data_IF_089908951115
#
_entry.id   IF_089908951115
#
_cell.length_a   1.000
_cell.length_b   1.000
_cell.length_c   1.000
_cell.angle_alpha   90.00
_cell.angle_beta   90.00
_cell.angle_gamma   90.00
#
_symmetry.space_group_name_H-M   'P 1'
#
loop_
_entity.id
_entity.type
_entity.pdbx_description
1 polymer ?
#
# COMPACT_ATOMS: atom_id res chain seq x y z
N UNK A 1 25.28 28.40 -7.86
CA UNK A 1 24.35 28.70 -8.79
C UNK A 1 23.10 28.75 -7.88
N UNK A 2 22.10 30.05 -8.40
CA UNK A 2 21.24 30.71 -7.93
C UNK A 2 20.46 29.54 -7.87
N UNK A 3 19.23 29.73 -7.09
CA UNK A 3 17.88 29.45 -6.80
C UNK A 3 17.24 29.12 -8.05
N UNK A 4 16.96 30.20 -8.43
CA UNK A 4 16.27 30.80 -9.27
C UNK A 4 17.01 29.79 -11.08
N UNK A 5 18.19 30.23 -10.92
CA UNK A 5 18.92 29.71 -11.93
C UNK A 5 18.64 28.20 -12.07
N UNK A 6 18.67 27.53 -10.89
CA UNK A 6 18.37 26.09 -10.99
C UNK A 6 16.79 25.47 -11.51
N UNK A 7 15.82 26.60 -10.65
CA UNK A 7 14.33 26.62 -11.03
C UNK A 7 13.96 26.31 -12.56
N UNK A 8 15.07 27.45 -13.12
CA UNK A 8 14.75 27.64 -14.57
C UNK A 8 15.12 26.54 -15.52
N UNK A 9 16.38 25.87 -15.05
CA UNK A 9 16.89 24.72 -15.88
C UNK A 9 15.85 23.49 -15.75
N UNK A 10 15.22 23.35 -14.35
CA UNK A 10 14.21 22.39 -14.27
C UNK A 10 12.98 22.51 -15.33
N UNK A 11 12.75 23.90 -15.23
CA UNK A 11 11.52 24.26 -15.88
C UNK A 11 11.63 24.17 -17.79
N UNK A 12 12.95 24.07 -18.24
CA UNK A 12 13.38 23.53 -19.32
C UNK A 12 13.14 22.10 -19.67
N UNK A 13 12.96 21.26 -18.55
CA UNK A 13 12.60 19.93 -18.62
C UNK A 13 11.50 19.66 -17.76
N UNK A 14 10.38 20.29 -17.76
CA UNK A 14 9.18 20.07 -17.15
C UNK A 14 8.49 19.35 -18.36
N UNK A 15 8.16 18.59 -18.88
CA UNK A 15 7.78 17.61 -19.58
C UNK A 15 8.12 16.54 -18.64
N UNK A 16 9.33 16.41 -18.21
CA UNK A 16 9.81 15.16 -17.32
C UNK A 16 9.45 14.91 -16.17
N UNK A 17 8.61 16.23 -15.61
CA UNK A 17 8.34 16.58 -14.11
C UNK A 17 6.47 15.95 -13.98
N UNK A 18 6.15 15.77 -15.46
CA UNK A 18 4.91 14.91 -15.53
C UNK A 18 4.79 13.78 -15.85
N UNK A 19 5.94 13.31 -16.19
CA UNK A 19 5.76 11.62 -16.30
C UNK A 19 6.53 10.97 -15.14
N UNK A 20 5.57 11.03 -14.59
CA UNK A 20 5.14 10.18 -13.18
C UNK A 20 4.48 8.57 -13.11
N UNK A 21 4.83 7.68 -12.04
CA UNK A 21 4.18 7.02 -11.97
C UNK A 21 3.30 6.73 -10.46
N UNK A 22 1.82 6.95 -10.29
CA UNK A 22 1.36 7.19 -9.04
C UNK A 22 0.65 5.33 -8.63
N UNK A 23 0.48 5.15 -7.72
CA UNK A 23 -0.26 3.95 -7.36
C UNK A 23 -1.11 4.22 -5.80
N UNK A 24 -1.84 3.17 -5.72
CA UNK A 24 -3.02 3.39 -4.45
C UNK A 24 -2.91 2.03 -3.66
N UNK A 25 -2.69 1.79 -2.61
CA UNK A 25 -3.09 0.94 -1.31
C UNK A 25 -4.17 1.16 -0.48
N UNK A 26 -4.97 0.99 -0.66
CA UNK A 26 -6.40 1.26 -0.06
C UNK A 26 -7.14 -0.35 0.88
N UNK A 27 -6.81 -0.04 2.37
CA UNK A 27 -7.11 -0.84 3.44
C UNK A 27 -8.99 -0.62 3.85
N UNK A 28 -9.48 -2.10 3.94
CA UNK A 28 -10.64 -2.02 4.49
C UNK A 28 -10.96 -3.29 5.38
N UNK A 29 -11.68 -3.07 6.99
CA UNK A 29 -11.85 -4.27 7.30
C UNK A 29 -13.15 -5.53 6.69
N UNK A 30 -12.67 -6.04 6.89
CA UNK A 30 -14.05 -7.49 6.60
C UNK A 30 -14.94 -7.39 8.21
N UNK A 31 -16.00 -6.80 8.19
CA UNK A 31 -17.06 -6.71 9.48
C UNK A 31 -18.26 -8.29 9.10
N UNK A 32 -18.51 -8.83 9.74
CA UNK A 32 -19.89 -9.44 10.20
C UNK A 32 -21.27 -8.62 10.10
N UNK A 33 -22.05 -9.39 10.11
CA UNK A 33 -23.41 -9.06 10.38
C UNK A 33 -23.88 -8.19 11.19
N UNK A 34 -23.67 -8.57 12.43
CA UNK A 34 -23.40 -7.91 13.93
C UNK A 34 -22.95 -6.70 13.57
N UNK A 35 -22.25 -6.26 12.36
CA UNK A 35 -21.16 -5.23 12.94
C UNK A 35 -19.85 -5.08 13.71
N UNK A 36 -19.41 -5.89 13.83
CA UNK A 36 -18.26 -6.72 14.61
C UNK A 36 -16.93 -7.01 13.51
N UNK A 37 -15.58 -6.75 13.97
CA UNK A 37 -14.19 -7.24 13.32
C UNK A 37 -15.24 -8.55 12.86
N UNK A 38 -14.59 -9.22 11.68
CA UNK A 38 -14.71 -10.32 11.10
C UNK A 38 -13.36 -11.23 12.23
N UNK A 39 -13.99 -12.42 11.97
CA UNK A 39 -13.18 -13.61 12.81
C UNK A 39 -12.35 -14.64 11.77
N UNK A 40 -13.19 -14.32 10.47
CA UNK A 40 -12.74 -15.36 9.66
C UNK A 40 -11.31 -15.67 8.86
N UNK A 41 -11.03 -16.00 8.24
CA UNK A 41 -9.43 -15.75 7.72
C UNK A 41 -9.86 -15.23 6.27
N UNK A 42 -8.24 -15.18 5.78
CA UNK A 42 -8.54 -13.86 4.36
C UNK A 42 -9.61 -15.00 3.53
N UNK A 43 -10.33 -14.83 2.42
CA UNK A 43 -11.08 -15.59 2.20
C UNK A 43 -10.17 -16.20 0.56
N UNK A 44 -10.33 -17.22 0.38
CA UNK A 44 -9.60 -18.27 -0.58
C UNK A 44 -10.09 -17.75 -1.56
N UNK A 45 -10.86 -17.34 -2.33
CA UNK A 45 -11.09 -16.61 -3.83
C UNK A 45 -10.46 -15.65 -3.84
N UNK A 46 -9.77 -15.14 -3.12
CA UNK A 46 -8.93 -13.38 -2.94
C UNK A 46 -7.18 -14.33 -3.25
N UNK A 47 -7.21 -15.37 -3.12
CA UNK A 47 -5.70 -16.25 -3.55
C UNK A 47 -5.05 -15.99 -2.29
N UNK A 48 -3.55 -15.95 -2.54
CA UNK A 48 -3.00 -16.28 -1.20
C UNK A 48 -2.23 -14.60 -0.94
N UNK A 49 -2.44 -14.06 0.38
CA UNK A 49 -2.21 -13.09 0.70
C UNK A 49 -0.70 -12.97 0.90
N UNK A 50 0.31 -13.60 0.85
CA UNK A 50 1.39 -13.96 0.41
C UNK A 50 2.14 -13.86 -1.01
N UNK A 51 0.92 -13.92 -1.65
CA UNK A 51 1.72 -13.86 -3.32
C UNK A 51 0.83 -12.91 -4.10
N UNK A 52 0.00 -12.74 -3.65
CA UNK A 52 -0.87 -12.29 -4.56
C UNK A 52 -0.67 -10.54 -4.59
N UNK A 53 -0.05 -10.05 -5.75
CA UNK A 53 0.55 -8.04 -5.63
C UNK A 53 -0.68 -7.44 -5.44
N UNK A 54 -2.02 -7.68 -6.11
CA UNK A 54 -2.94 -6.63 -5.73
C UNK A 54 -4.09 -7.04 -4.81
N UNK A 55 -4.16 -8.12 -3.85
CA UNK A 55 -4.85 -8.38 -2.68
C UNK A 55 -3.88 -9.23 -1.79
N UNK A 56 -4.40 -8.44 -0.86
CA UNK A 56 -3.56 -8.77 0.64
C UNK A 56 -4.16 -8.64 2.17
N UNK A 57 -3.54 -8.52 3.03
CA UNK A 57 -4.10 -8.45 4.52
C UNK A 57 -2.52 -7.91 4.95
N UNK A 58 -3.04 -6.30 5.49
CA UNK A 58 -2.10 -5.44 6.37
C UNK A 58 -2.05 -6.51 7.74
N UNK A 59 -2.92 -6.08 8.88
CA UNK A 59 -2.29 -6.60 9.98
C UNK A 59 -2.82 -7.52 10.24
N UNK A 60 -4.15 -7.86 10.01
CA UNK A 60 -5.39 -8.59 10.80
C UNK A 60 -5.75 -9.91 9.65
N UNK A 61 -5.80 -10.54 9.82
CA UNK A 61 -7.41 -11.51 8.80
C UNK A 61 -8.26 -10.79 8.27
N UNK A 62 -9.29 -10.08 8.61
CA UNK A 62 -10.32 -8.88 8.37
C UNK A 62 -9.94 -7.68 7.75
N UNK A 63 -8.44 -7.26 7.89
CA UNK A 63 -7.88 -6.13 6.87
C UNK A 63 -7.70 -6.12 6.39
N UNK A 64 -8.25 -6.38 4.59
CA UNK A 64 -7.66 -6.71 3.24
C UNK A 64 -7.29 -5.27 2.49
N UNK A 65 -5.91 -5.28 2.04
CA UNK A 65 -5.51 -4.28 1.56
C UNK A 65 -5.84 -4.29 -0.12
N UNK A 66 -5.43 -3.68 -0.62
CA UNK A 66 -5.83 -3.61 -2.12
C UNK A 66 -5.13 -2.85 -2.89
N UNK A 67 -4.09 -3.34 -3.44
CA UNK A 67 -2.82 -2.91 -4.11
C UNK A 67 -2.87 -2.28 -5.70
N UNK A 68 -2.87 -1.08 -5.85
CA UNK A 68 -2.80 -1.36 -7.37
C UNK A 68 -1.19 -1.35 -8.44
N UNK A 69 -0.66 -2.10 -9.28
CA UNK A 69 0.06 -1.12 -9.88
C UNK A 69 0.60 -0.12 -10.46
N UNK A 70 1.65 0.32 -10.62
CA UNK A 70 2.08 1.93 -10.91
C UNK A 70 1.13 2.49 -12.33
N UNK A 71 0.65 3.17 -12.57
CA UNK A 71 0.12 3.66 -13.49
C UNK A 71 1.07 5.40 -13.94
N UNK A 72 0.67 5.47 -15.03
CA UNK A 72 1.01 6.95 -15.86
C UNK A 72 -0.34 8.05 -15.12
N UNK A 73 -1.41 7.82 -14.89
CA UNK A 73 -2.37 8.60 -14.85
C UNK A 73 -3.43 8.26 -13.59
N UNK A 74 -4.09 8.34 -13.12
CA UNK A 74 -4.73 8.97 -11.86
C UNK A 74 -5.88 8.00 -12.45
N UNK A 75 -6.65 8.25 -13.33
CA UNK A 75 -8.08 7.61 -14.15
C UNK A 75 -7.42 6.05 -14.20
N UNK A 76 -6.56 5.61 -14.61
CA UNK A 76 -6.07 3.98 -14.76
C UNK A 76 -6.05 3.38 -13.49
N UNK A 77 -5.38 4.34 -12.52
CA UNK A 77 -5.19 3.85 -11.03
C UNK A 77 -6.63 3.67 -10.13
N UNK A 78 -7.29 4.61 -10.46
CA UNK A 78 -8.85 4.42 -9.84
C UNK A 78 -9.66 3.13 -10.86
N UNK A 79 -9.57 2.86 -11.76
CA UNK A 79 -10.38 1.98 -13.22
C UNK A 79 -9.73 0.32 -12.34
N UNK A 80 -8.44 0.48 -11.84
CA UNK A 80 -7.78 -0.83 -11.65
C UNK A 80 -8.50 -0.97 -10.36
N UNK A 81 -7.70 0.07 -9.28
CA UNK A 81 -8.84 0.08 -8.11
C UNK A 81 -10.40 -0.70 -7.78
N UNK A 82 -11.00 0.21 -8.99
CA UNK A 82 -11.94 -0.23 -8.77
C UNK A 82 -12.66 -1.45 -9.61
N UNK A 83 -11.71 -1.98 -10.28
CA UNK A 83 -11.99 -3.46 -10.79
C UNK A 83 -11.68 -4.16 -9.76
N UNK A 84 -10.51 -4.01 -9.00
CA UNK A 84 -9.99 -4.95 -7.69
C UNK A 84 -11.42 -5.04 -6.81
N UNK A 85 -12.07 -3.77 -6.52
CA UNK A 85 -13.03 -3.90 -5.56
C UNK A 85 -14.29 -4.26 -5.89
N UNK A 86 -14.88 -4.32 -6.78
CA UNK A 86 -15.90 -5.14 -7.29
C UNK A 86 -15.69 -6.59 -7.75
N UNK A 87 -14.19 -7.19 -7.50
CA UNK A 87 -13.74 -8.66 -7.62
C UNK A 87 -14.12 -9.25 -6.21
N UNK A 88 -13.44 -7.98 -4.92
CA UNK A 88 -13.34 -8.59 -3.63
C UNK A 88 -14.81 -8.27 -3.07
N UNK A 89 -15.63 -7.58 -3.68
CA UNK A 89 -17.31 -7.21 -3.06
C UNK A 89 -17.82 -8.33 -3.59
N UNK A 90 -17.27 -8.89 -4.77
CA UNK A 90 -18.14 -10.36 -5.64
C UNK A 90 -17.74 -11.56 -4.77
N UNK A 91 -17.14 -11.80 -4.48
CA UNK A 91 -16.17 -12.77 -3.64
C UNK A 91 -16.52 -12.98 -2.05
N UNK A 92 -16.89 -11.43 -1.94
CA UNK A 92 -17.31 -11.63 -0.37
C UNK A 92 -18.21 -12.51 0.36
N UNK A 93 -18.06 -13.30 1.35
CA UNK A 93 -19.39 -14.47 2.28
C UNK A 93 -20.62 -13.54 2.79
N UNK A 94 -21.60 -14.02 2.21
CA UNK A 94 -23.02 -13.07 2.36
C UNK A 94 -22.75 -12.89 3.75
N UNK A 95 -22.61 -13.59 4.50
CA UNK A 95 -22.78 -13.05 5.93
C UNK A 95 -21.41 -12.15 6.33
N UNK A 96 -21.05 -11.43 5.23
CA UNK A 96 -19.56 -9.93 5.83
C UNK A 96 -20.15 -8.98 4.71
N UNK A 97 -19.19 -7.76 4.91
CA UNK A 97 -19.78 -6.63 4.41
C UNK A 97 -18.19 -5.97 5.15
N UNK A 98 -17.36 -5.11 3.90
CA UNK A 98 -16.45 -3.85 3.89
C UNK A 98 -16.96 -2.96 4.38
N UNK A 99 -16.15 -2.35 5.99
CA UNK A 99 -16.43 -1.34 6.33
C UNK A 99 -15.97 0.12 5.72
N UNK A 100 -16.22 0.76 5.54
CA UNK A 100 -16.09 1.96 5.06
C UNK A 100 -15.27 3.07 5.20
N UNK A 101 -15.08 2.81 6.55
CA UNK A 101 -14.10 4.18 7.47
C UNK A 101 -13.12 3.59 8.14
N UNK A 102 -12.19 4.58 8.32
CA UNK A 102 -10.69 4.53 8.43
C UNK A 102 -10.83 3.97 10.26
N UNK A 103 -11.86 4.76 10.88
CA UNK A 103 -11.68 4.28 12.27
C UNK A 103 -12.71 2.61 12.07
N UNK A 104 -12.20 2.24 12.85
CA UNK A 104 -12.66 0.82 13.07
C UNK A 104 -13.92 0.30 13.35
N UNK A 105 -14.46 -0.86 13.06
CA UNK A 105 -15.66 -1.33 13.29
C UNK A 105 -15.71 -1.38 14.69
N UNK A 106 -17.21 -2.23 15.21
CA UNK A 106 -16.72 -2.72 16.45
C UNK A 106 -15.93 -3.79 16.66
N UNK A 107 -14.55 -3.75 17.95
CA UNK A 107 -13.56 -4.70 18.57
C UNK A 107 -14.19 -4.51 19.71
N UNK A 108 -14.10 -5.70 20.52
CA UNK A 108 -14.54 -6.40 21.46
C UNK A 108 -13.08 -6.38 22.13
N UNK A 109 -12.06 -5.93 22.20
CA UNK A 109 -10.79 -6.01 22.39
C UNK A 109 -9.61 -6.93 21.78
N UNK A 110 -8.41 -7.43 21.90
CA UNK A 110 -7.16 -7.52 21.46
C UNK A 110 -7.46 -8.59 21.14
N UNK A 111 -7.91 -9.69 21.69
CA UNK A 111 -8.09 -11.10 21.60
C UNK A 111 -9.25 -11.60 20.79
N UNK A 112 -9.88 -10.20 19.92
CA UNK A 112 -10.98 -10.32 19.14
C UNK A 112 -10.54 -10.01 17.64
N UNK A 113 -9.00 -9.53 17.01
CA UNK A 113 -8.12 -9.36 16.30
C UNK A 113 -7.45 -10.60 15.97
N UNK A 114 -7.61 -11.89 14.84
CA UNK A 114 -7.04 -12.41 14.34
C UNK A 114 -5.84 -11.94 13.63
N UNK A 115 -4.49 -11.95 14.00
CA UNK A 115 -3.14 -11.70 13.40
C UNK A 115 -3.18 -12.74 12.09
N UNK A 116 -3.16 -11.84 10.80
CA UNK A 116 -2.90 -12.08 9.86
C UNK A 116 -1.70 -13.44 9.50
N UNK A 117 -2.07 -14.35 8.61
CA UNK A 117 -1.41 -15.70 8.58
C UNK A 117 -1.10 -15.81 7.17
N UNK A 118 0.51 -16.44 6.79
CA UNK A 118 0.80 -16.50 5.68
C UNK A 118 1.32 -18.00 4.95
N UNK A 119 0.74 -19.09 5.88
CA UNK A 119 1.44 -20.12 5.61
C UNK A 119 2.71 -20.09 6.58
N UNK A 120 3.14 -21.72 6.50
CA UNK A 120 4.63 -22.24 6.55
C UNK A 120 5.63 -22.16 6.01
N UNK A 121 5.93 -21.26 5.37
CA UNK A 121 6.91 -20.83 4.73
C UNK A 121 7.36 -19.78 5.69
N UNK A 122 9.04 -19.83 5.28
CA UNK A 122 10.27 -18.73 5.75
C UNK A 122 9.72 -17.38 5.97
N UNK A 123 8.94 -17.15 4.30
CA UNK A 123 8.45 -15.97 4.51
C UNK A 123 7.62 -15.31 5.08
N UNK A 124 6.26 -16.39 5.08
CA UNK A 124 4.92 -16.43 5.55
C UNK A 124 5.43 -16.58 7.12
N UNK A 125 6.36 -17.08 7.92
CA UNK A 125 6.40 -17.06 9.52
C UNK A 125 7.05 -15.68 9.80
N UNK A 126 7.51 -15.12 8.95
CA UNK A 126 8.51 -13.48 9.35
C UNK A 126 7.82 -12.55 9.07
N UNK A 127 6.49 -12.38 8.22
CA UNK A 127 5.56 -11.63 8.14
C UNK A 127 4.47 -11.94 9.07
N UNK A 128 3.70 -13.06 9.85
CA UNK A 128 3.27 -13.50 11.03
C UNK A 128 4.31 -12.88 12.23
N UNK A 129 4.92 -13.22 12.60
CA UNK A 129 6.11 -12.84 13.06
C UNK A 129 5.96 -11.33 13.61
N UNK A 130 6.51 -10.64 12.29
CA UNK A 130 6.35 -8.93 12.53
C UNK A 130 4.91 -8.73 12.93
N UNK A 131 4.33 -9.25 12.72
CA UNK A 131 2.57 -8.69 12.95
C UNK A 131 2.21 -8.87 15.12
N UNK A 132 3.04 -9.84 14.77
CA UNK A 132 3.21 -10.54 16.35
C UNK A 132 3.61 -9.21 17.57
N UNK A 133 4.80 -8.55 16.81
CA UNK A 133 5.91 -8.17 17.46
C UNK A 133 5.14 -6.79 16.96
N UNK A 134 4.52 -6.35 16.36
CA UNK A 134 3.37 -5.12 16.36
C UNK A 134 2.77 -4.78 17.41
N UNK A 135 1.58 -6.21 17.22
CA UNK A 135 0.71 -6.19 18.78
C UNK A 135 0.92 -5.88 19.49
N UNK A 136 2.60 -6.68 19.90
CA UNK A 136 3.40 -6.69 21.84
C UNK A 136 3.54 -5.62 22.17
N UNK A 137 3.53 -4.61 21.23
CA UNK A 137 4.55 -2.99 21.19
C UNK A 137 3.02 -1.89 21.37
N UNK A 138 2.47 -1.79 20.27
CA UNK A 138 1.35 -1.15 19.94
C UNK A 138 -0.06 -1.58 20.07
N UNK A 139 -0.20 -2.83 20.75
CA UNK A 139 -1.48 -3.59 20.64
C UNK A 139 -2.12 -3.28 19.42
N UNK A 140 -3.30 -4.69 19.25
CA UNK A 140 -3.42 -4.90 17.64
C UNK A 140 -5.05 -4.10 17.74
N UNK A 141 -5.28 -3.34 18.83
CA UNK A 141 -6.98 -2.26 18.24
C UNK A 141 -6.17 -1.27 17.81
N UNK A 142 -5.19 -0.65 17.71
CA UNK A 142 -4.64 0.37 17.43
C UNK A 142 -3.97 -0.05 15.18
N UNK A 143 -3.59 -0.94 14.96
CA UNK A 143 -3.51 -1.93 14.12
C UNK A 143 -4.78 -2.20 13.18
N UNK A 144 -5.75 -1.74 13.34
CA UNK A 144 -7.18 -2.04 12.74
C UNK A 144 -7.84 -0.74 11.80
N UNK A 145 -6.98 0.28 12.25
CA UNK A 145 -7.16 1.46 11.80
C UNK A 145 -6.78 1.29 10.06
N UNK A 146 -7.61 1.61 9.11
CA UNK A 146 -7.30 1.77 7.67
C UNK A 146 -7.01 2.44 7.40
N UNK A 147 -6.39 2.61 6.18
CA UNK A 147 -5.72 3.49 5.74
C UNK A 147 -6.05 3.94 4.37
N UNK A 148 -5.72 5.02 3.62
CA UNK A 148 -5.49 4.81 2.08
C UNK A 148 -3.80 5.68 1.86
N UNK A 149 -3.07 4.97 1.02
CA UNK A 149 -1.65 5.35 0.74
C UNK A 149 -1.73 5.60 -0.55
N UNK A 150 -1.21 6.80 -1.08
CA UNK A 150 -1.00 7.74 -2.61
C UNK A 150 0.55 7.15 -2.65
N UNK A 151 0.87 6.11 -3.70
CA UNK A 151 2.13 6.31 -3.41
C UNK A 151 2.41 7.13 -5.08
N UNK A 152 3.99 7.49 -4.97
CA UNK A 152 4.32 8.41 -6.03
C UNK A 152 5.80 8.23 -6.15
N UNK A 153 6.20 7.86 -7.53
CA UNK A 153 7.16 8.10 -8.12
C UNK A 153 7.41 8.92 -9.20
N UNK A 154 8.61 9.27 -9.04
CA UNK A 154 9.06 10.05 -10.48
C UNK A 154 9.91 9.59 -11.54
N UNK A 155 9.67 9.97 -12.68
CA UNK A 155 10.67 8.77 -13.98
C UNK A 155 12.15 8.64 -14.17
N UNK A 156 12.20 7.82 -14.70
CA UNK A 156 13.85 7.40 -14.89
C UNK A 156 14.31 8.82 -15.76
N UNK A 157 13.60 9.26 -16.46
CA UNK A 157 13.98 10.49 -17.46
C UNK A 157 13.50 11.68 -16.71
N UNK A 158 13.12 12.01 -15.26
CA UNK A 158 13.62 12.72 -14.42
C UNK A 158 14.79 12.94 -13.44
N UNK A 159 14.99 11.56 -12.98
CA UNK A 159 16.00 11.70 -12.35
C UNK A 159 17.25 11.81 -13.08
N UNK A 160 17.31 11.18 -14.48
CA UNK A 160 18.21 11.52 -15.38
C UNK A 160 18.78 13.03 -15.76
N UNK A 161 17.50 13.57 -15.72
CA UNK A 161 17.64 15.43 -16.17
C UNK A 161 17.76 15.65 -14.78
N UNK A 162 17.19 15.53 -13.59
CA UNK A 162 18.11 15.95 -12.07
C UNK A 162 19.30 15.80 -11.85
N UNK A 163 19.51 14.82 -12.24
CA UNK A 163 21.76 14.46 -11.92
C UNK A 163 21.81 15.17 -12.77
N UNK A 164 22.04 15.67 -13.89
CA UNK A 164 22.47 16.53 -15.18
C UNK A 164 22.60 18.26 -14.32
N UNK A 165 21.22 18.51 -14.14
CA UNK A 165 21.51 19.53 -13.64
C UNK A 165 21.94 20.30 -12.40
N UNK A 166 21.30 19.41 -11.02
CA UNK A 166 21.85 19.78 -9.90
C UNK A 166 22.70 19.40 -9.61
N UNK A 167 23.12 17.77 -9.67
CA UNK A 167 24.12 17.27 -9.27
C UNK A 167 24.90 16.04 -10.18
N UNK A 168 25.68 17.18 -10.94
CA UNK A 168 25.90 16.36 -12.38
C UNK A 168 27.59 15.98 -12.01
N UNK A 169 27.54 15.94 -10.66
CA UNK A 169 29.47 15.50 -9.86
C UNK A 169 28.89 14.06 -9.20
N UNK A 170 27.21 13.70 -9.06
CA UNK A 170 26.77 12.39 -8.10
C UNK A 170 27.06 11.36 -9.43
N UNK A 171 27.55 10.25 -9.59
CA UNK A 171 27.26 9.46 -10.53
C UNK A 171 26.93 8.13 -10.13
N UNK A 172 26.51 7.11 -11.23
CA UNK A 172 25.90 6.36 -10.54
C UNK A 172 25.58 5.26 -9.66
N UNK A 173 25.72 4.50 -8.33
CA UNK A 173 25.16 3.87 -7.45
C UNK A 173 24.94 4.84 -6.40
N UNK A 174 25.88 6.20 -6.20
CA UNK A 174 26.18 7.13 -5.74
C UNK A 174 24.59 8.04 -5.81
N UNK A 175 24.48 7.99 -6.59
CA UNK A 175 23.42 8.99 -7.04
C UNK A 175 21.96 8.03 -6.55
N UNK A 176 22.09 6.54 -6.74
CA UNK A 176 21.15 6.11 -6.62
C UNK A 176 20.52 5.98 -5.39
N UNK A 177 22.11 6.09 -4.34
CA UNK A 177 21.51 5.88 -2.96
C UNK A 177 21.02 6.76 -2.22
N UNK A 178 21.81 8.41 -3.00
CA UNK A 178 21.35 9.01 -2.55
C UNK A 178 20.23 10.06 -2.46
N UNK A 179 19.70 9.05 -3.63
CA UNK A 179 18.12 9.68 -4.15
C UNK A 179 17.15 9.19 -4.17
N UNK A 180 17.06 8.19 -3.91
CA UNK A 180 16.05 6.79 -3.67
C UNK A 180 16.08 5.97 -2.91
N UNK A 181 16.73 6.14 -1.85
CA UNK A 181 16.29 5.20 -0.51
C UNK A 181 15.81 6.54 0.47
N UNK A 182 15.34 7.43 0.14
CA UNK A 182 14.80 8.59 1.06
C UNK A 182 12.83 8.48 -0.08
N UNK A 183 12.93 8.24 -0.90
CA UNK A 183 11.31 7.78 -1.12
C UNK A 183 10.71 6.57 -0.63
#
# INVERSE_FOLDING_TARGET
>A
MELEAKIQSLTATKHTLFQNLMGIEKESLRVSDDGSISQEPHPKTYGSALTNPQITTDFCEALVELVTPPFDSADKVLEDLGNTEHFVHYHLPDNQRYWPASMPCVVRGEAYIPIAQYGSSNRGKMKTAYRQGLSNRYGSVMQTIAGIHFNYSFSEDFWQAYQELMVPEETGQCFIDNHYIYL
#
